data_IF_595611651555
#
_entry.id   IF_595611651555
#
_cell.length_a   1.000
_cell.length_b   1.000
_cell.length_c   1.000
_cell.angle_alpha   90.00
_cell.angle_beta   90.00
_cell.angle_gamma   90.00
#
_symmetry.space_group_name_H-M   'P 1'
#
loop_
_entity.id
_entity.type
_entity.pdbx_description
1 polymer ?
#
# COMPACT_ATOMS: atom_id res chain seq x y z
N UNK A 1 -10.07 -26.22 -15.55
CA UNK A 1 -9.08 -24.85 -14.14
C UNK A 1 -8.96 -23.57 -15.27
N UNK A 2 -9.75 -22.73 -15.11
CA UNK A 2 -9.65 -21.35 -14.96
C UNK A 2 -8.30 -21.09 -14.37
N UNK A 3 -6.73 -21.02 -14.85
CA UNK A 3 -6.19 -20.21 -14.43
C UNK A 3 -6.13 -18.76 -14.92
N UNK A 4 -6.21 -18.25 -13.51
CA UNK A 4 -6.42 -16.72 -13.51
C UNK A 4 -5.17 -15.82 -14.09
N UNK A 5 -4.96 -16.15 -15.41
CA UNK A 5 -3.75 -15.40 -16.15
C UNK A 5 -3.46 -13.94 -16.08
N UNK A 6 -3.12 -13.67 -14.88
CA UNK A 6 -2.46 -12.39 -14.94
C UNK A 6 -1.14 -12.01 -15.50
N UNK A 7 -1.74 -11.72 -16.57
CA UNK A 7 -0.15 -11.58 -17.21
C UNK A 7 0.59 -10.53 -16.77
N UNK A 8 1.68 -10.34 -16.94
CA UNK A 8 2.70 -9.28 -16.36
C UNK A 8 2.48 -7.80 -16.72
N UNK A 9 1.77 -7.52 -17.91
CA UNK A 9 1.34 -6.53 -18.55
C UNK A 9 -0.08 -5.73 -17.31
N UNK A 10 -0.66 -6.88 -16.64
CA UNK A 10 -1.92 -6.66 -16.01
C UNK A 10 -1.31 -6.34 -14.59
N UNK A 11 -0.51 -6.98 -13.97
CA UNK A 11 0.33 -6.84 -13.54
C UNK A 11 0.99 -5.56 -12.73
N UNK A 12 1.93 -5.21 -13.89
CA UNK A 12 2.46 -3.71 -13.50
C UNK A 12 1.18 -2.71 -13.98
N UNK A 13 -0.19 -3.14 -14.85
CA UNK A 13 -0.58 -1.81 -14.77
C UNK A 13 -1.58 -1.68 -13.21
N UNK A 14 -1.82 -2.44 -12.52
CA UNK A 14 -2.05 -2.10 -10.83
C UNK A 14 -1.15 -1.36 -10.21
N UNK A 15 -0.26 -1.80 -10.30
CA UNK A 15 0.84 -1.41 -9.71
C UNK A 15 0.56 0.20 -8.97
N UNK A 16 0.65 1.05 -10.04
CA UNK A 16 0.37 2.28 -10.41
C UNK A 16 -0.61 2.70 -9.08
N UNK A 17 -1.91 1.82 -9.36
CA UNK A 17 -3.08 2.13 -8.98
C UNK A 17 -2.82 1.92 -7.01
N UNK A 18 -2.19 0.97 -7.24
CA UNK A 18 -1.41 0.28 -5.57
C UNK A 18 -1.11 1.55 -4.56
N UNK A 19 -0.12 2.05 -5.25
CA UNK A 19 0.60 3.28 -5.18
C UNK A 19 0.23 4.43 -4.79
N UNK A 20 -0.64 4.72 -5.36
CA UNK A 20 -1.40 6.06 -5.58
C UNK A 20 -2.31 6.00 -4.27
N UNK A 21 -3.01 4.68 -3.86
CA UNK A 21 -3.95 4.42 -2.74
C UNK A 21 -2.78 4.14 -1.70
N UNK A 22 -1.64 4.21 -1.41
CA UNK A 22 -0.75 4.28 -0.84
C UNK A 22 -0.58 5.76 -0.19
N UNK A 23 -0.46 6.44 -0.98
CA UNK A 23 -0.09 7.57 -0.83
C UNK A 23 -1.12 8.76 -0.45
N UNK A 24 -2.46 8.23 -0.59
CA UNK A 24 -3.77 8.90 -0.24
C UNK A 24 -4.17 7.99 1.12
N UNK A 25 -3.82 6.89 1.63
CA UNK A 25 -3.73 6.59 3.35
C UNK A 25 -2.96 7.42 3.99
N UNK A 26 -1.64 7.74 3.57
CA UNK A 26 -0.40 7.87 4.29
C UNK A 26 -0.90 9.65 4.52
N UNK A 27 -1.66 10.65 3.38
CA UNK A 27 -1.95 12.03 3.76
C UNK A 27 -2.98 11.82 4.48
N UNK A 28 -4.06 10.75 4.41
CA UNK A 28 -4.77 10.72 5.53
C UNK A 28 -4.62 10.74 7.04
N UNK A 29 -3.25 9.60 6.65
CA UNK A 29 -2.50 9.66 8.31
C UNK A 29 -1.91 11.22 8.96
N UNK A 30 -1.35 11.38 7.92
CA UNK A 30 -0.95 13.53 8.24
C UNK A 30 -1.77 13.62 8.47
N UNK A 31 -3.05 14.04 7.52
CA UNK A 31 -4.43 14.95 7.80
C UNK A 31 -4.80 14.76 9.48
N UNK A 32 -5.47 13.42 10.11
CA UNK A 32 -5.30 13.13 11.19
C UNK A 32 -4.40 13.42 12.28
N UNK A 33 -3.09 12.88 11.82
CA UNK A 33 -2.14 14.04 13.15
C UNK A 33 -2.64 15.34 13.18
N UNK A 34 -2.62 15.88 12.15
CA UNK A 34 -2.28 17.50 11.94
C UNK A 34 -3.85 17.53 12.96
N UNK A 35 -4.97 16.97 13.50
CA UNK A 35 -6.05 17.00 14.09
C UNK A 35 -5.86 17.47 15.22
N UNK A 36 -5.35 18.72 15.74
CA UNK A 36 -5.22 19.50 17.09
C UNK A 36 -6.44 20.50 17.32
N UNK A 37 -6.57 19.79 18.79
CA UNK A 37 -7.94 20.40 19.58
C UNK A 37 -7.04 21.03 20.71
N UNK A 38 -6.77 22.45 21.34
CA UNK A 38 -6.67 22.48 22.44
C UNK A 38 -8.18 23.18 23.45
N UNK A 39 -7.69 22.83 24.00
CA UNK A 39 -8.83 23.28 25.29
C UNK A 39 -9.54 25.34 25.27
N UNK A 40 -7.78 25.76 24.97
CA UNK A 40 -8.73 27.44 24.66
C UNK A 40 -9.38 27.18 23.36
N UNK A 41 -9.41 26.38 22.11
CA UNK A 41 -9.96 26.92 21.18
C UNK A 41 -11.45 26.16 21.24
N UNK A 42 -11.78 25.64 22.46
CA UNK A 42 -13.07 25.10 23.11
C UNK A 42 -13.74 26.31 24.06
N UNK A 43 -13.62 27.19 23.88
CA UNK A 43 -13.92 28.43 24.86
C UNK A 43 -13.45 28.18 26.36
N UNK A 44 -13.13 26.89 26.91
CA UNK A 44 -12.60 26.60 28.69
C UNK A 44 -14.18 26.18 28.98
N UNK A 45 -14.62 25.52 28.36
CA UNK A 45 -15.41 24.47 28.81
C UNK A 45 -15.52 23.75 30.13
N UNK A 46 -16.15 23.52 31.25
CA UNK A 46 -15.90 21.96 31.70
C UNK A 46 -15.80 20.84 30.76
N UNK A 47 -14.49 19.94 31.22
CA UNK A 47 -14.10 18.71 30.33
C UNK A 47 -13.52 19.05 29.06
N UNK A 48 -13.03 20.18 28.32
CA UNK A 48 -12.36 20.93 27.88
C UNK A 48 -10.91 20.22 27.34
N UNK A 49 -10.24 20.00 28.46
CA UNK A 49 -8.63 19.26 28.82
C UNK A 49 -8.63 18.31 28.34
N UNK A 50 -9.81 17.36 29.40
CA UNK A 50 -10.24 16.19 28.97
C UNK A 50 -10.42 15.29 27.62
N UNK A 51 -11.37 16.41 26.89
CA UNK A 51 -12.09 16.08 25.39
C UNK A 51 -10.53 16.38 24.26
N UNK A 52 -9.72 17.37 24.93
CA UNK A 52 -8.53 17.83 23.89
C UNK A 52 -7.51 16.48 24.26
N UNK A 53 -6.82 16.27 25.28
CA UNK A 53 -6.66 14.89 25.11
C UNK A 53 -6.95 13.54 24.48
N UNK A 54 -8.24 13.63 24.63
CA UNK A 54 -8.78 12.32 23.89
C UNK A 54 -8.74 12.27 22.76
N UNK A 55 -8.88 13.96 22.10
CA UNK A 55 -8.57 14.03 20.56
C UNK A 55 -7.24 13.55 20.08
N UNK A 56 -6.08 14.55 20.89
CA UNK A 56 -5.11 14.55 20.83
C UNK A 56 -4.70 12.36 20.58
N UNK A 57 -4.96 11.84 21.91
CA UNK A 57 -4.80 10.20 21.66
C UNK A 57 -5.33 9.50 20.49
N UNK A 58 -6.44 9.52 20.03
CA UNK A 58 -7.09 9.28 18.97
C UNK A 58 -6.48 10.11 17.63
N UNK A 59 -5.89 11.27 17.54
CA UNK A 59 -5.45 11.19 16.23
C UNK A 59 -4.08 10.55 16.12
N UNK A 60 -3.09 10.29 17.13
CA UNK A 60 -1.77 9.35 17.36
C UNK A 60 -1.97 7.93 16.82
N UNK A 61 -3.34 7.91 17.83
CA UNK A 61 -3.54 5.99 17.43
C UNK A 61 -3.86 6.04 15.86
N UNK A 62 -4.69 6.28 15.32
CA UNK A 62 -5.81 6.12 14.39
C UNK A 62 -4.76 6.81 12.72
N UNK A 63 -3.97 7.80 13.00
CA UNK A 63 -2.49 8.14 12.25
C UNK A 63 -1.79 7.74 12.38
N UNK A 64 -1.40 6.41 13.49
CA UNK A 64 0.05 5.11 13.53
C UNK A 64 -0.89 4.70 12.42
N UNK A 65 -2.07 3.91 12.72
CA UNK A 65 -2.69 2.48 11.98
C UNK A 65 -2.48 3.56 10.45
N UNK A 66 -3.20 4.41 10.08
CA UNK A 66 -3.39 4.97 8.76
C UNK A 66 -1.77 4.76 7.89
N UNK A 67 -1.19 5.14 9.09
CA UNK A 67 0.81 5.05 8.07
C UNK A 67 0.90 3.73 8.09
N UNK A 68 1.04 2.66 8.79
CA UNK A 68 1.49 1.84 8.65
C UNK A 68 -0.02 0.81 7.85
N UNK A 69 -0.85 1.15 7.70
CA UNK A 69 -1.70 0.84 6.78
C UNK A 69 -0.96 0.86 5.26
N UNK A 70 -0.77 2.11 4.80
CA UNK A 70 -0.04 3.10 4.20
C UNK A 70 1.32 1.94 3.13
N UNK A 71 1.50 1.82 4.11
CA UNK A 71 2.68 0.49 4.11
C UNK A 71 2.76 -0.24 3.99
N UNK A 72 1.90 -1.15 4.17
CA UNK A 72 1.31 -2.54 4.02
C UNK A 72 0.85 -2.40 2.50
N UNK A 73 -0.16 -1.30 1.89
CA UNK A 73 -0.29 -1.26 0.79
C UNK A 73 0.55 -0.64 -0.38
N UNK A 74 1.74 -0.27 -0.08
CA UNK A 74 2.76 0.04 -0.79
C UNK A 74 3.53 -1.26 -0.97
N UNK A 75 3.61 -2.40 -0.08
CA UNK A 75 4.31 -3.35 -0.27
C UNK A 75 3.75 -4.83 -0.78
N UNK A 76 2.38 -4.05 -0.80
CA UNK A 76 1.88 -5.00 -2.29
C UNK A 76 2.10 -4.63 -3.91
N UNK A 77 2.10 -3.47 -3.57
CA UNK A 77 2.79 -2.43 -5.11
C UNK A 77 3.69 -3.15 -5.52
N UNK A 78 4.89 -3.59 -4.98
CA UNK A 78 5.98 -4.10 -4.96
C UNK A 78 5.98 -5.30 -5.10
N UNK A 79 5.51 -6.23 -4.35
CA UNK A 79 4.56 -7.68 -4.93
C UNK A 79 4.35 -7.50 -5.88
N UNK A 80 3.30 -6.75 -6.47
CA UNK A 80 2.67 -6.95 -8.35
C UNK A 80 3.74 -6.65 -8.94
N UNK A 81 4.73 -5.75 -8.67
CA UNK A 81 6.19 -5.41 -9.77
C UNK A 81 6.94 -6.67 -10.05
N UNK A 82 7.22 -7.44 -8.54
CA UNK A 82 8.28 -8.29 -7.85
C UNK A 82 7.29 -9.43 -9.09
N UNK A 83 6.05 -10.00 -8.90
CA UNK A 83 5.52 -11.10 -9.86
C UNK A 83 5.20 -10.35 -11.00
N UNK A 84 5.25 -9.57 -11.59
CA UNK A 84 5.43 -9.30 -13.24
C UNK A 84 6.85 -9.96 -13.54
N UNK A 85 7.90 -9.44 -12.59
CA UNK A 85 9.47 -9.83 -13.20
C UNK A 85 9.61 -11.28 -13.23
N UNK A 86 9.08 -11.90 -12.30
CA UNK A 86 9.22 -13.03 -12.01
C UNK A 86 7.96 -13.77 -13.15
N UNK A 87 7.11 -13.65 -13.75
CA UNK A 87 6.39 -14.59 -14.67
C UNK A 87 7.26 -14.50 -16.03
N UNK A 88 7.57 -13.07 -16.30
CA UNK A 88 8.30 -12.69 -17.31
C UNK A 88 9.71 -13.72 -17.85
N UNK A 89 10.63 -13.87 -16.93
CA UNK A 89 11.51 -14.88 -16.64
C UNK A 89 11.19 -15.93 -17.12
N UNK A 90 10.15 -16.49 -15.92
CA UNK A 90 9.56 -17.81 -16.42
C UNK A 90 9.08 -18.22 -17.75
N UNK A 91 8.80 -17.04 -18.49
CA UNK A 91 8.12 -17.29 -19.74
C UNK A 91 10.00 -17.15 -20.61
N UNK A 92 10.59 -16.18 -20.47
CA UNK A 92 11.97 -16.22 -21.38
C UNK A 92 12.64 -17.32 -21.36
N UNK A 93 12.34 -17.55 -19.89
CA UNK A 93 13.47 -19.64 -19.87
C UNK A 93 12.57 -20.47 -20.66
N UNK A 94 10.77 -20.44 -20.25
CA UNK A 94 10.34 -21.92 -21.21
C UNK A 94 10.85 -21.46 -22.69
N UNK A 95 10.86 -20.64 -23.42
CA UNK A 95 10.95 -19.62 -24.89
C UNK A 95 12.47 -20.27 -25.26
N UNK A 96 13.59 -20.27 -24.24
CA UNK A 96 14.65 -20.63 -24.24
C UNK A 96 15.10 -21.92 -24.69
N UNK A 97 14.29 -22.73 -23.42
CA UNK A 97 14.45 -24.04 -23.22
C UNK A 97 13.35 -24.67 -24.46
N UNK A 98 12.22 -24.11 -24.82
CA UNK A 98 11.60 -24.71 -26.57
C UNK A 98 12.61 -24.67 -27.40
N UNK A 99 13.77 -23.55 -27.47
CA UNK A 99 14.64 -23.28 -28.81
C UNK A 99 16.08 -23.65 -28.49
N UNK A 100 16.34 -24.84 -27.79
CA UNK A 100 17.11 -25.87 -27.89
C UNK A 100 16.82 -26.90 -28.40
N UNK A 101 16.89 -27.80 -30.09
CA UNK A 101 16.49 -28.98 -30.65
C UNK A 101 17.55 -29.88 -30.29
N UNK A 102 16.90 -31.39 -30.09
CA UNK A 102 17.15 -32.31 -29.81
C UNK A 102 18.59 -32.28 -30.39
N UNK A 103 19.26 -32.30 -29.72
CA UNK A 103 21.37 -32.52 -30.01
C UNK A 103 21.30 -33.56 -28.86
N UNK A 104 20.55 -35.20 -28.77
CA UNK A 104 20.79 -35.84 -28.54
C UNK A 104 20.69 -37.58 -29.58
N UNK A 105 21.12 -37.83 -30.54
CA UNK A 105 21.32 -39.21 -30.93
C UNK A 105 22.40 -38.94 -32.09
#
# INVERSE_FOLDING_TARGET
MAGFEADAGTLRGAAPRIFDASDQIGDAAATVRAAQVTPDSLGRVEGAGAFSVAVAAFAEAHGADLEHGSMWVNDAGDGLLKAAGDYERADADNAAGLSKPGGEQ
#
